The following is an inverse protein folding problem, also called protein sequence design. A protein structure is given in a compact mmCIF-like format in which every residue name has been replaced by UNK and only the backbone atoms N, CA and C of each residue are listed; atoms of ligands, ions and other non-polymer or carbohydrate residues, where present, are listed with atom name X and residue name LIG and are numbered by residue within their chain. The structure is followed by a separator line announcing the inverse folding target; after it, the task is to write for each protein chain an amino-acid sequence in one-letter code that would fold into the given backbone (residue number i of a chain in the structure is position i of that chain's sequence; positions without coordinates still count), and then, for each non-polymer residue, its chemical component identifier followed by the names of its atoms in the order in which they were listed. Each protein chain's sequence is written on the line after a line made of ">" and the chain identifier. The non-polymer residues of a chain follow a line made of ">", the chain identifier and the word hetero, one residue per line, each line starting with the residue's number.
data_IF_255020541081
#
_entry.id   IF_255020541081
#
_cell.length_a   1.000
_cell.length_b   1.000
_cell.length_c   1.000
_cell.angle_alpha   90.00
_cell.angle_beta   90.00
_cell.angle_gamma   90.00
#
_symmetry.space_group_name_H-M   'P 1'
#
loop_
_entity.id
_entity.type
_entity.pdbx_description
1 polymer ?
#
# COMPACT_ATOMS: atom_id res chain seq x y z
N UNK A 1 50.90 -24.47 36.05
CA UNK A 1 50.08 -25.96 34.97
C UNK A 1 48.56 -26.21 34.59
N UNK A 2 48.07 -26.74 35.45
CA UNK A 2 46.51 -26.69 35.96
C UNK A 2 45.44 -25.43 35.99
N UNK A 3 45.74 -24.55 36.87
CA UNK A 3 45.38 -22.91 36.82
C UNK A 3 45.34 -22.13 35.43
N UNK A 4 46.84 -22.63 34.43
CA UNK A 4 47.03 -21.39 33.78
C UNK A 4 45.56 -22.04 32.32
N UNK A 5 45.33 -23.05 32.21
CA UNK A 5 44.89 -23.93 31.65
C UNK A 5 42.81 -23.80 31.85
N UNK A 6 42.85 -23.62 33.28
CA UNK A 6 41.67 -23.06 33.50
C UNK A 6 41.12 -21.35 33.62
N UNK A 7 42.33 -20.80 33.62
CA UNK A 7 42.31 -19.56 33.41
C UNK A 7 42.05 -19.12 31.90
N UNK A 8 42.88 -19.68 31.25
CA UNK A 8 42.48 -19.89 29.43
C UNK A 8 41.18 -19.77 29.38
N UNK A 9 40.60 -21.22 29.34
CA UNK A 9 39.47 -22.60 29.39
C UNK A 9 38.00 -20.99 29.66
N UNK A 10 38.31 -19.95 31.07
CA UNK A 10 37.33 -19.05 31.60
C UNK A 10 37.42 -17.71 30.71
N UNK A 11 38.38 -17.86 29.84
CA UNK A 11 38.78 -16.22 28.91
C UNK A 11 37.87 -16.50 27.76
N UNK A 12 38.10 -18.13 27.51
CA UNK A 12 37.64 -18.09 25.96
C UNK A 12 36.23 -18.53 26.15
N UNK A 13 35.78 -19.20 27.16
CA UNK A 13 34.22 -19.02 27.22
C UNK A 13 33.45 -17.73 27.12
N UNK A 14 34.18 -16.82 28.43
CA UNK A 14 33.31 -15.49 28.23
C UNK A 14 34.01 -14.83 27.23
N UNK A 15 34.47 -14.51 26.69
CA UNK A 15 34.57 -14.08 25.14
C UNK A 15 33.11 -14.66 24.33
N UNK A 16 33.25 -15.97 24.45
CA UNK A 16 32.46 -16.76 23.52
C UNK A 16 30.98 -16.55 23.80
N UNK A 17 30.77 -16.23 25.12
CA UNK A 17 29.12 -15.62 25.84
C UNK A 17 28.89 -14.21 25.20
N UNK A 18 30.36 -13.41 25.43
CA UNK A 18 29.92 -12.18 25.05
C UNK A 18 29.23 -11.76 23.62
N UNK A 19 30.51 -12.41 22.30
CA UNK A 19 30.06 -12.46 21.18
C UNK A 19 28.91 -12.82 20.74
N UNK A 20 28.13 -14.35 21.35
CA UNK A 20 26.83 -14.48 21.37
C UNK A 20 25.46 -13.53 21.57
N UNK A 21 26.07 -12.57 22.90
CA UNK A 21 24.94 -12.03 23.15
C UNK A 21 24.94 -10.80 22.21
N UNK A 22 26.26 -10.36 21.90
CA UNK A 22 26.33 -9.22 21.02
C UNK A 22 25.70 -9.69 19.49
N UNK A 23 26.06 -10.99 18.97
CA UNK A 23 25.79 -11.34 17.74
C UNK A 23 23.74 -11.61 17.94
N UNK A 24 23.32 -11.94 19.12
CA UNK A 24 21.65 -11.88 19.32
C UNK A 24 21.03 -10.53 19.48
N UNK A 25 22.33 -9.10 19.87
CA UNK A 25 21.67 -8.17 20.34
C UNK A 25 21.29 -7.31 18.72
N UNK A 26 22.41 -7.85 17.81
CA UNK A 26 22.52 -7.07 16.38
C UNK A 26 21.08 -7.96 15.52
N UNK A 27 21.52 -9.43 15.92
CA UNK A 27 19.99 -9.91 15.05
C UNK A 27 19.18 -9.62 15.56
N UNK A 28 18.23 -9.57 16.86
CA UNK A 28 17.49 -8.93 17.71
C UNK A 28 17.14 -7.28 16.74
N UNK A 29 18.41 -6.63 16.65
CA UNK A 29 17.80 -4.85 16.07
C UNK A 29 17.62 -4.95 14.84
N UNK A 30 17.81 -5.93 13.88
CA UNK A 30 17.91 -6.51 12.80
C UNK A 30 16.82 -6.71 12.23
N UNK A 31 16.30 -7.74 13.54
CA UNK A 31 14.70 -8.12 13.01
C UNK A 31 13.87 -6.92 13.44
N UNK A 32 13.91 -6.15 14.46
CA UNK A 32 13.21 -5.11 14.76
C UNK A 32 13.16 -3.94 13.54
N UNK A 33 14.06 -3.70 12.74
CA UNK A 33 14.48 -2.76 11.65
C UNK A 33 13.83 -3.50 10.30
N UNK A 34 13.64 -4.51 10.51
CA UNK A 34 12.96 -5.18 9.46
C UNK A 34 11.63 -5.33 9.41
N UNK A 35 10.97 -5.50 10.16
CA UNK A 35 9.37 -5.20 10.43
C UNK A 35 8.91 -3.95 10.50
N UNK A 36 9.67 -2.86 10.63
CA UNK A 36 9.10 -1.38 10.07
C UNK A 36 9.12 -1.15 9.18
N UNK A 37 10.37 -1.90 8.00
CA UNK A 37 10.80 -1.88 6.38
C UNK A 37 9.81 -2.40 5.98
N UNK A 38 8.75 -3.17 6.38
CA UNK A 38 7.61 -4.01 5.33
C UNK A 38 7.06 -3.35 5.50
N UNK A 39 6.37 -2.78 6.88
CA UNK A 39 5.36 -1.29 6.50
C UNK A 39 5.60 -0.50 5.91
N UNK A 40 7.06 -0.17 5.66
CA UNK A 40 7.07 0.72 4.31
C UNK A 40 6.77 0.93 3.24
N UNK A 41 7.61 -0.34 2.76
CA UNK A 41 7.46 -0.89 1.43
C UNK A 41 6.06 -1.63 0.61
N UNK A 42 5.67 -2.23 1.49
CA UNK A 42 4.00 -2.63 1.69
C UNK A 42 3.20 -1.01 1.50
N UNK A 43 3.34 -0.08 1.90
CA UNK A 43 3.00 1.22 1.62
C UNK A 43 3.29 1.36 0.23
N UNK A 44 4.70 1.42 0.44
CA UNK A 44 4.99 2.02 -1.38
C UNK A 44 4.83 1.18 -2.62
N UNK A 45 4.36 -0.23 -2.33
CA UNK A 45 4.26 -0.98 -3.58
C UNK A 45 2.84 -0.93 -3.43
N UNK A 46 1.97 -0.49 -2.95
CA UNK A 46 0.43 -0.38 -2.84
C UNK A 46 0.03 0.40 -3.81
N UNK A 47 0.70 1.82 -4.46
CA UNK A 47 0.49 2.74 -5.20
C UNK A 47 0.01 1.64 -6.34
N UNK A 48 -1.65 2.06 -6.64
CA UNK A 48 -2.25 1.30 -7.92
C UNK A 48 -2.34 2.19 -8.85
N UNK A 49 -2.82 2.11 -9.91
CA UNK A 49 -2.68 3.23 -10.97
C UNK A 49 -4.01 2.63 -11.72
N UNK A 50 -5.03 3.75 -11.63
CA UNK A 50 -6.27 3.53 -12.51
C UNK A 50 -5.70 3.99 -14.07
N UNK A 51 -6.39 3.07 -14.48
CA UNK A 51 -6.24 2.68 -15.97
C UNK A 51 -7.64 2.80 -16.76
N UNK A 52 -8.21 3.79 -17.52
CA UNK A 52 -8.84 3.57 -18.40
C UNK A 52 -8.78 2.56 -19.33
N UNK A 53 -9.69 1.92 -19.50
CA UNK A 53 -9.61 0.91 -20.38
C UNK A 53 -11.13 1.16 -21.98
N UNK A 54 -11.23 2.55 -21.35
CA UNK A 54 -12.58 2.74 -22.06
C UNK A 54 -13.88 3.45 -22.08
N UNK A 55 -14.12 4.36 -23.05
CA UNK A 55 -15.96 5.11 -22.63
C UNK A 55 -16.80 4.10 -23.77
N UNK A 56 -18.04 4.28 -22.64
CA UNK A 56 -18.67 3.35 -23.30
C UNK A 56 -19.01 3.80 -25.11
N UNK A 57 -18.90 2.42 -25.82
CA UNK A 57 -18.79 2.33 -27.09
C UNK A 57 -17.12 2.70 -28.22
N UNK A 58 -16.34 3.08 -27.83
CA UNK A 58 -15.11 3.86 -28.43
C UNK A 58 -13.89 2.96 -27.43
N UNK A 59 -12.75 2.10 -27.62
CA UNK A 59 -11.79 1.93 -27.14
C UNK A 59 -11.23 2.88 -26.84
N UNK A 60 -10.58 3.35 -25.44
CA UNK A 60 -10.13 4.79 -25.33
C UNK A 60 -8.38 4.82 -26.07
N UNK A 61 -8.30 5.36 -27.14
CA UNK A 61 -6.80 5.16 -28.05
C UNK A 61 -5.57 5.32 -27.23
N UNK A 62 -5.49 6.25 -26.00
CA UNK A 62 -4.33 5.67 -25.11
C UNK A 62 -5.31 5.68 -24.00
N UNK A 63 -4.51 4.37 -23.06
CA UNK A 63 -4.44 4.38 -21.97
C UNK A 63 -4.27 5.35 -20.74
N UNK A 64 -4.83 6.43 -20.45
CA UNK A 64 -4.43 7.42 -20.07
C UNK A 64 -4.50 6.84 -18.40
N UNK A 65 -3.56 6.65 -17.35
CA UNK A 65 -2.94 5.96 -16.27
C UNK A 65 -2.77 6.96 -15.32
N UNK A 66 -3.78 7.08 -14.21
CA UNK A 66 -3.73 7.82 -13.17
C UNK A 66 -3.16 7.18 -11.83
N UNK A 67 -2.37 7.91 -11.38
CA UNK A 67 -1.76 7.37 -10.38
C UNK A 67 -2.64 7.24 -8.63
N UNK A 68 -2.93 6.19 -8.18
CA UNK A 68 -4.10 6.53 -7.10
C UNK A 68 -3.15 7.23 -5.85
N UNK A 69 -3.79 8.27 -5.13
CA UNK A 69 -2.89 8.16 -4.18
C UNK A 69 -4.03 7.85 -3.13
N UNK A 70 -3.43 8.03 -1.83
CA UNK A 70 -4.16 7.62 -0.48
C UNK A 70 -5.40 8.00 -0.54
N UNK A 71 -5.76 9.17 -1.35
CA UNK A 71 -7.29 9.69 -1.70
C UNK A 71 -6.78 10.21 -2.56
N UNK A 72 -8.61 9.86 -3.84
CA UNK A 72 -8.35 9.91 -4.76
C UNK A 72 -9.66 9.99 -4.64
N UNK A 73 -10.00 11.26 -5.68
CA UNK A 73 -11.13 11.73 -6.28
C UNK A 73 -11.46 11.54 -7.25
N UNK A 74 -12.88 11.60 -7.91
CA UNK A 74 -12.95 11.11 -9.59
C UNK A 74 -14.42 11.74 -9.71
N UNK A 75 -14.61 12.80 -10.65
CA UNK A 75 -14.91 13.62 -11.24
C UNK A 75 -15.43 14.71 -12.27
N UNK A 76 -16.20 15.33 -12.57
CA UNK A 76 -15.61 16.46 -13.77
C UNK A 76 -15.30 17.18 -13.14
N UNK A 77 -15.57 17.49 -12.12
CA UNK A 77 -15.07 19.06 -11.26
C UNK A 77 -13.69 19.49 -11.40
N UNK A 78 -12.84 20.05 -11.60
CA UNK A 78 -11.35 20.19 -11.67
C UNK A 78 -10.83 20.38 -10.42
N UNK A 79 -11.62 20.12 -9.53
CA UNK A 79 -11.21 20.25 -7.81
C UNK A 79 -10.69 18.89 -8.04
N UNK A 80 -11.56 17.79 -8.39
CA UNK A 80 -11.02 16.42 -8.30
C UNK A 80 -9.65 15.90 -8.72
N UNK A 81 -9.49 14.66 -8.18
CA UNK A 81 -8.00 14.23 -8.12
C UNK A 81 -7.60 13.58 -9.93
N UNK A 82 -8.74 13.03 -10.09
CA UNK A 82 -9.08 12.53 -11.62
C UNK A 82 -10.14 13.04 -12.14
N UNK A 83 -9.60 14.08 -13.15
CA UNK A 83 -10.96 14.49 -14.02
C UNK A 83 -11.19 14.11 -15.07
N UNK A 84 -12.79 13.81 -14.83
CA UNK A 84 -13.02 13.44 -16.36
C UNK A 84 -13.96 14.20 -16.78
N UNK A 85 -13.73 14.64 -18.16
CA UNK A 85 -14.47 15.37 -18.77
C UNK A 85 -15.38 14.61 -19.71
N UNK A 86 -16.61 14.18 -19.00
CA UNK A 86 -17.82 13.54 -19.39
C UNK A 86 -19.30 14.30 -19.19
N UNK A 87 -20.11 14.03 -19.81
CA UNK A 87 -21.35 14.32 -19.28
C UNK A 87 -22.07 13.34 -18.63
N UNK A 88 -21.54 12.04 -18.56
CA UNK A 88 -21.98 11.09 -17.64
C UNK A 88 -21.51 11.07 -16.45
N UNK A 89 -20.12 11.91 -16.27
CA UNK A 89 -19.72 12.32 -14.71
C UNK A 89 -20.22 13.18 -14.20
N UNK A 90 -20.50 13.01 -12.51
CA UNK A 90 -20.87 13.97 -12.08
C UNK A 90 -19.58 14.71 -11.28
N UNK A 91 -20.12 15.87 -11.02
CA UNK A 91 -19.00 17.20 -10.48
C UNK A 91 -18.36 16.32 -9.44
N UNK A 92 -18.69 15.68 -7.92
CA UNK A 92 -17.80 15.11 -7.63
C UNK A 92 -18.87 13.67 -7.52
N UNK A 93 -17.92 12.83 -8.02
CA UNK A 93 -19.06 11.42 -8.40
C UNK A 93 -17.92 10.13 -7.61
N UNK A 94 -17.53 9.99 -7.53
CA UNK A 94 -16.43 8.71 -6.61
C UNK A 94 -15.12 9.21 -5.95
N UNK A 95 -15.23 8.20 -4.65
CA UNK A 95 -13.40 8.35 -4.29
C UNK A 95 -13.18 7.42 -3.43
N UNK A 96 -11.88 7.28 -4.06
CA UNK A 96 -11.40 6.23 -3.44
C UNK A 96 -9.85 6.16 -2.30
N UNK A 97 -10.06 5.45 -1.69
CA UNK A 97 -9.23 5.59 -0.76
C UNK A 97 -8.52 4.35 0.03
N UNK A 98 -7.70 4.79 0.32
CA UNK A 98 -6.58 3.72 1.07
C UNK A 98 -6.99 3.67 2.81
N UNK A 99 -7.56 2.44 2.90
CA UNK A 99 -7.77 2.64 4.50
C UNK A 99 -7.31 0.91 4.89
N UNK A 100 -6.66 1.15 6.46
CA UNK A 100 -6.52 -0.17 6.79
C UNK A 100 -5.30 -1.15 5.65
N UNK A 101 -4.80 -0.41 4.72
CA UNK A 101 -4.11 -1.14 3.32
C UNK A 101 -5.48 -2.01 2.71
N UNK A 102 -6.36 -1.30 2.36
CA UNK A 102 -7.20 -2.00 1.01
C UNK A 102 -7.48 -0.66 0.66
N UNK A 103 -8.19 -0.73 -0.33
CA UNK A 103 -8.09 0.06 -1.44
C UNK A 103 -9.67 -0.07 -1.15
N UNK A 104 -10.51 1.66 -0.69
CA UNK A 104 -12.20 1.06 -0.96
C UNK A 104 -12.77 2.41 -1.96
N UNK A 105 -13.96 1.88 -2.39
CA UNK A 105 -14.22 2.77 -3.57
C UNK A 105 -15.82 3.36 -2.85
N UNK A 106 -15.81 4.30 -2.72
CA UNK A 106 -17.14 5.04 -2.68
C UNK A 106 -17.82 5.90 -3.52
N UNK A 107 -19.29 5.96 -3.20
CA UNK A 107 -19.76 6.81 -4.21
C UNK A 107 -20.56 7.99 -3.85
N UNK A 108 -20.08 9.11 -4.39
CA UNK A 108 -20.89 10.44 -3.80
C UNK A 108 -21.51 10.74 -3.95
N UNK A 109 -22.81 9.94 -3.84
CA UNK A 109 -24.14 10.38 -4.35
C UNK A 109 -24.40 10.98 -5.98
N UNK A 110 -23.83 10.17 -6.60
CA UNK A 110 -23.43 10.18 -8.29
C UNK A 110 -25.04 10.38 -9.24
N UNK A 111 -24.97 11.00 -10.14
CA UNK A 111 -26.19 10.85 -10.95
C UNK A 111 -26.51 9.63 -11.48
N UNK A 112 -25.72 9.34 -12.21
CA UNK A 112 -25.68 7.61 -12.76
C UNK A 112 -25.41 6.51 -12.06
N UNK A 113 -25.19 6.92 -10.46
CA UNK A 113 -24.41 5.95 -9.58
C UNK A 113 -23.03 5.00 -10.52
N UNK A 114 -22.19 4.45 -9.66
CA UNK A 114 -20.85 3.71 -9.32
C UNK A 114 -20.90 2.36 -9.60
N UNK A 115 -21.13 1.88 -10.49
CA UNK A 115 -20.79 0.64 -11.20
C UNK A 115 -19.10 -0.34 -10.70
N UNK A 116 -19.51 -1.49 -9.87
CA UNK A 116 -17.86 -2.28 -9.73
C UNK A 116 -18.22 -3.52 -10.37
N UNK A 117 -17.53 -4.10 -11.17
CA UNK A 117 -17.64 -5.32 -11.69
C UNK A 117 -19.06 -5.61 -12.73
N UNK A 118 -19.84 -4.25 -12.86
CA UNK A 118 -21.27 -4.38 -13.44
C UNK A 118 -22.15 -4.40 -12.65
N UNK A 119 -22.04 -4.41 -11.35
CA UNK A 119 -22.89 -4.21 -9.88
C UNK A 119 -22.62 -2.67 -9.52
N UNK A 120 -24.20 -2.09 -9.13
CA UNK A 120 -23.95 -0.96 -8.51
C UNK A 120 -23.81 -1.01 -7.29
N UNK A 121 -22.70 0.34 -6.76
CA UNK A 121 -22.05 0.17 -5.06
C UNK A 121 -24.06 1.35 -4.62
N UNK A 122 -23.58 0.71 -3.75
CA UNK A 122 -24.77 1.91 -2.79
C UNK A 122 -23.79 2.48 -1.46
N UNK A 123 -22.73 1.45 -0.74
CA UNK A 123 -21.75 1.63 0.41
C UNK A 123 -20.56 1.61 -0.16
N UNK A 124 -19.65 2.13 0.43
CA UNK A 124 -18.04 2.21 0.37
C UNK A 124 -17.79 0.57 0.19
N UNK A 125 -17.25 -0.17 -0.88
CA UNK A 125 -16.77 -1.39 -1.59
C UNK A 125 -15.52 -1.67 -1.46
N UNK A 126 -14.73 -2.39 -0.95
CA UNK A 126 -13.28 -2.74 -0.85
C UNK A 126 -12.57 -3.15 -2.37
N UNK A 127 -12.05 -2.36 -2.89
CA UNK A 127 -11.58 -2.61 -4.42
C UNK A 127 -10.23 -4.06 -4.17
N UNK A 128 -10.37 -5.10 -5.09
CA UNK A 128 -9.74 -5.78 -5.29
C UNK A 128 -8.59 -5.84 -6.98
N UNK A 129 -7.45 -5.85 -6.56
CA UNK A 129 -6.54 -5.56 -7.76
C UNK A 129 -7.35 -7.19 -8.82
N UNK A 130 -7.51 -6.18 -9.49
CA UNK A 130 -8.10 -7.36 -11.30
C UNK A 130 -6.78 -7.79 -11.74
#
# INVERSE_FOLDING_TARGET
>A
MPHDVILAALRLLASALLLLFFGALIVMLWRDLRVVSDEVETRTRKRGRLVVIGIEGERAPNGKSYPLLALTSLGRAPTNTVILDDSFVSGEHALIMLRDGQWWLEDRGSSNGTLLNGYRIEEPVVLSAG
#
